data_IF_017128135620
#
_entry.id   IF_017128135620
#
_cell.length_a   1.000
_cell.length_b   1.000
_cell.length_c   1.000
_cell.angle_alpha   90.00
_cell.angle_beta   90.00
_cell.angle_gamma   90.00
#
_symmetry.space_group_name_H-M   'P 1'
#
loop_
_entity.id
_entity.type
_entity.pdbx_description
1 polymer ?
#
# COMPACT_ATOMS: atom_id res chain seq x y z
N UNK A 1 -33.95 2.70 -13.51
CA UNK A 1 -33.68 2.72 -15.31
C UNK A 1 -32.27 2.78 -15.37
N UNK A 2 -31.42 2.61 -14.51
CA UNK A 2 -29.55 2.01 -15.03
C UNK A 2 -28.97 0.65 -13.96
N UNK A 3 -29.87 -0.25 -13.66
CA UNK A 3 -29.26 -0.73 -13.14
C UNK A 3 -29.22 -2.30 -13.67
N UNK A 4 -30.13 -2.42 -15.14
CA UNK A 4 -30.60 -3.44 -16.05
C UNK A 4 -28.95 -4.13 -17.55
N UNK A 5 -28.20 -2.36 -17.39
CA UNK A 5 -27.46 -2.89 -18.53
C UNK A 5 -26.01 -2.76 -18.41
N UNK A 6 -26.14 -3.46 -16.94
CA UNK A 6 -24.58 -3.82 -16.71
C UNK A 6 -24.60 -5.67 -16.95
N UNK A 7 -25.54 -6.18 -17.11
CA UNK A 7 -25.93 -8.03 -17.08
C UNK A 7 -26.02 -8.32 -18.19
N UNK A 8 -26.27 -7.68 -19.66
CA UNK A 8 -26.04 -8.06 -20.61
C UNK A 8 -24.88 -8.46 -21.69
N UNK A 9 -23.56 -8.42 -21.18
CA UNK A 9 -22.30 -8.41 -22.02
C UNK A 9 -21.60 -9.36 -21.99
N UNK A 10 -22.12 -10.45 -20.59
CA UNK A 10 -21.42 -11.87 -19.90
C UNK A 10 -22.25 -13.11 -21.04
N UNK A 11 -22.06 -12.74 -22.27
CA UNK A 11 -22.44 -14.32 -22.77
C UNK A 11 -21.12 -14.67 -22.86
N UNK A 12 -20.91 -15.78 -22.29
CA UNK A 12 -19.49 -15.93 -22.06
C UNK A 12 -19.20 -17.25 -23.13
N UNK A 13 -18.52 -17.24 -24.50
CA UNK A 13 -18.56 -17.88 -25.67
C UNK A 13 -18.16 -19.63 -25.35
N UNK A 14 -17.39 -19.65 -24.07
CA UNK A 14 -16.65 -20.63 -24.00
C UNK A 14 -16.35 -21.44 -22.53
N UNK A 15 -16.80 -22.45 -21.96
CA UNK A 15 -16.78 -23.36 -20.56
C UNK A 15 -14.99 -22.60 -20.60
N UNK A 16 -15.04 -22.58 -19.14
CA UNK A 16 -13.57 -22.20 -18.62
C UNK A 16 -13.76 -20.88 -17.78
N UNK A 17 -12.28 -20.90 -17.18
CA UNK A 17 -11.75 -19.57 -15.91
C UNK A 17 -11.85 -18.13 -17.15
N UNK A 18 -12.85 -17.34 -16.79
CA UNK A 18 -12.55 -15.83 -17.03
C UNK A 18 -11.87 -14.79 -16.24
N UNK A 19 -10.74 -14.39 -16.69
CA UNK A 19 -10.64 -12.70 -15.69
C UNK A 19 -10.88 -11.78 -16.35
N UNK A 20 -11.73 -10.95 -15.76
CA UNK A 20 -12.29 -9.55 -15.71
C UNK A 20 -11.25 -8.43 -15.10
N UNK A 21 -11.99 -7.97 -15.66
CA UNK A 21 -11.62 -6.03 -15.02
C UNK A 21 -12.75 -5.35 -14.19
N UNK A 22 -12.76 -4.73 -13.50
CA UNK A 22 -13.99 -4.46 -13.13
C UNK A 22 -13.66 -2.48 -13.45
N UNK A 23 -14.73 -1.67 -14.46
CA UNK A 23 -14.31 -0.44 -15.03
C UNK A 23 -14.45 0.70 -14.19
N UNK A 24 -15.13 -0.03 -12.76
CA UNK A 24 -15.54 1.56 -11.37
C UNK A 24 -13.86 2.21 -10.80
N UNK A 25 -13.30 2.71 -11.94
CA UNK A 25 -12.07 3.57 -11.21
C UNK A 25 -11.80 4.55 -11.80
N UNK A 26 -12.19 6.31 -12.07
CA UNK A 26 -11.65 7.28 -12.40
C UNK A 26 -10.73 7.57 -11.12
N UNK A 27 -10.15 6.71 -10.51
CA UNK A 27 -9.17 7.32 -9.57
C UNK A 27 -8.44 5.76 -8.78
N UNK A 28 -8.03 5.65 -10.06
CA UNK A 28 -6.42 4.94 -10.34
C UNK A 28 -6.05 3.09 -9.64
N UNK A 29 -7.28 2.45 -9.61
CA UNK A 29 -7.22 0.99 -8.60
C UNK A 29 -8.20 0.46 -9.72
N UNK A 30 -7.35 -0.56 -10.23
CA UNK A 30 -8.27 -1.78 -10.88
C UNK A 30 -7.82 -2.86 -10.26
N UNK A 31 -8.86 -3.51 -10.13
CA UNK A 31 -9.14 -4.96 -9.31
C UNK A 31 -9.76 -5.53 -10.56
N UNK A 32 -8.78 -7.13 -10.80
CA UNK A 32 -8.93 -8.02 -11.12
C UNK A 32 -9.66 -9.01 -10.78
N UNK A 33 -10.93 -9.87 -10.95
CA UNK A 33 -11.58 -10.28 -10.74
C UNK A 33 -11.55 -12.16 -11.21
N UNK A 34 -11.43 -13.28 -10.96
CA UNK A 34 -11.82 -14.29 -11.45
C UNK A 34 -13.35 -14.35 -11.33
N UNK A 35 -13.72 -15.00 -12.41
CA UNK A 35 -15.04 -15.71 -12.23
C UNK A 35 -15.31 -17.31 -12.92
N UNK A 36 -15.42 -17.71 -12.19
CA UNK A 36 -15.63 -19.67 -12.69
C UNK A 36 -17.33 -19.60 -12.72
N UNK A 37 -17.48 -19.96 -14.15
CA UNK A 37 -18.76 -20.23 -14.37
C UNK A 37 -19.22 -21.55 -14.75
N UNK A 38 -20.18 -22.67 -14.32
CA UNK A 38 -20.41 -23.57 -14.36
C UNK A 38 -21.99 -23.11 -15.05
N UNK A 39 -22.59 -24.69 -16.42
CA UNK A 39 -23.39 -24.92 -16.69
C UNK A 39 -25.10 -24.17 -16.35
N UNK A 40 -24.92 -23.67 -15.14
CA UNK A 40 -26.43 -23.44 -14.49
C UNK A 40 -26.15 -21.91 -13.65
N UNK A 41 -24.66 -21.10 -14.38
CA UNK A 41 -24.58 -19.99 -14.40
C UNK A 41 -23.25 -19.66 -13.26
N UNK A 42 -23.15 -18.37 -13.16
CA UNK A 42 -21.74 -17.82 -12.25
C UNK A 42 -22.04 -18.47 -11.10
N UNK A 43 -20.98 -19.41 -10.78
CA UNK A 43 -21.24 -20.34 -9.13
C UNK A 43 -20.82 -19.78 -8.12
N UNK A 44 -19.27 -18.73 -8.75
CA UNK A 44 -18.35 -18.48 -7.54
C UNK A 44 -17.22 -16.95 -7.54
N UNK A 45 -17.97 -15.81 -7.46
CA UNK A 45 -17.29 -14.90 -7.53
C UNK A 45 -15.95 -14.51 -6.51
N UNK A 46 -15.08 -15.11 -6.55
CA UNK A 46 -13.81 -14.92 -5.57
C UNK A 46 -13.37 -13.43 -5.82
N UNK A 47 -14.17 -12.49 -4.81
CA UNK A 47 -13.25 -11.50 -4.19
C UNK A 47 -11.94 -11.61 -4.24
N UNK A 48 -11.03 -11.45 -4.80
CA UNK A 48 -9.53 -11.27 -4.15
C UNK A 48 -10.31 -10.08 -3.68
N UNK A 49 -10.52 -9.73 -2.12
CA UNK A 49 -9.96 -8.69 -2.00
C UNK A 49 -8.38 -8.20 -1.17
N UNK A 50 -7.67 -7.51 -2.59
CA UNK A 50 -6.66 -7.30 -2.43
C UNK A 50 -6.14 -6.08 -1.42
N UNK A 51 -6.49 -6.00 -0.03
CA UNK A 51 -6.33 -4.87 0.74
C UNK A 51 -4.76 -4.76 1.05
N UNK A 52 -3.95 -6.01 1.25
CA UNK A 52 -2.81 -6.09 2.03
C UNK A 52 -1.37 -7.05 0.91
N UNK A 53 -2.22 -7.87 -0.21
CA UNK A 53 -1.86 -9.24 -0.57
C UNK A 53 -0.28 -8.91 -1.43
N UNK A 54 -0.63 -7.53 -2.14
CA UNK A 54 0.16 -7.41 -3.66
C UNK A 54 1.80 -6.95 -3.38
N UNK A 55 2.06 -6.20 -1.93
CA UNK A 55 3.33 -5.96 -1.57
C UNK A 55 4.59 -6.93 -1.45
N UNK A 56 4.68 -7.61 -2.27
CA UNK A 56 5.82 -7.30 -3.14
C UNK A 56 6.20 -8.77 -3.97
N UNK A 57 5.54 -8.63 -5.48
CA UNK A 57 5.83 -9.59 -6.66
C UNK A 57 6.96 -10.45 -6.01
N UNK A 58 6.73 -11.37 -6.13
CA UNK A 58 7.63 -12.41 -5.91
C UNK A 58 8.43 -12.91 -4.46
N UNK A 59 8.36 -12.36 -3.50
CA UNK A 59 8.53 -12.48 -2.43
C UNK A 59 8.06 -13.78 -1.49
N UNK A 60 8.90 -14.51 -0.56
CA UNK A 60 8.02 -15.88 -0.22
C UNK A 60 7.55 -15.22 0.80
N UNK A 61 6.61 -15.91 1.63
CA UNK A 61 5.36 -15.79 2.88
C UNK A 61 6.60 -15.84 3.85
N UNK A 62 5.70 -15.41 4.74
CA UNK A 62 6.99 -15.50 6.00
C UNK A 62 7.14 -16.86 6.49
N UNK A 63 6.04 -17.76 6.27
CA UNK A 63 6.17 -19.32 6.85
C UNK A 63 7.00 -19.90 5.92
N UNK A 64 7.61 -19.65 4.79
CA UNK A 64 8.50 -20.73 3.84
C UNK A 64 9.96 -19.82 4.29
N UNK A 65 9.93 -18.80 4.73
CA UNK A 65 11.53 -18.62 5.12
C UNK A 65 12.24 -18.78 6.34
N UNK A 66 13.18 -19.14 5.58
CA UNK A 66 14.09 -19.96 6.91
C UNK A 66 13.77 -18.95 8.57
N UNK A 67 14.18 -19.58 9.94
CA UNK A 67 14.35 -18.97 10.99
C UNK A 67 15.62 -17.01 10.71
N UNK A 68 15.01 -16.54 11.33
CA UNK A 68 15.42 -14.85 10.97
C UNK A 68 16.77 -15.24 11.87
N UNK A 69 18.11 -14.97 11.12
CA UNK A 69 19.43 -14.72 11.56
C UNK A 69 19.60 -13.65 12.67
N UNK A 70 20.73 -13.90 13.17
CA UNK A 70 21.00 -12.57 14.56
C UNK A 70 21.33 -11.10 13.60
N UNK A 71 22.27 -11.88 11.93
CA UNK A 71 22.15 -10.48 11.80
C UNK A 71 21.14 -9.76 11.15
N UNK A 72 19.94 -10.96 10.52
CA UNK A 72 18.97 -10.26 10.16
C UNK A 72 17.94 -9.88 10.85
N UNK A 73 18.01 -9.85 12.45
CA UNK A 73 17.04 -9.49 13.71
C UNK A 73 17.94 -8.26 14.16
N UNK A 74 19.13 -8.00 13.81
CA UNK A 74 19.93 -6.92 14.71
C UNK A 74 19.56 -5.70 13.22
N UNK A 75 19.29 -5.99 11.94
CA UNK A 75 19.16 -5.06 10.44
C UNK A 75 17.29 -4.35 10.89
N UNK A 76 16.71 -5.70 11.36
CA UNK A 76 15.01 -5.52 11.29
C UNK A 76 14.63 -4.86 12.18
N UNK A 77 15.45 -4.75 13.75
CA UNK A 77 15.79 -3.95 14.87
C UNK A 77 15.82 -2.42 15.08
N UNK A 78 16.73 -2.05 13.84
CA UNK A 78 18.08 -0.85 13.16
C UNK A 78 16.17 -0.17 12.25
N UNK A 79 16.36 -1.46 11.28
CA UNK A 79 14.44 -0.49 10.78
C UNK A 79 13.59 -0.27 11.58
N UNK A 80 13.33 -0.86 12.00
CA UNK A 80 12.17 -0.45 13.16
C UNK A 80 12.53 0.62 14.16
N UNK A 81 13.53 0.99 14.87
CA UNK A 81 14.00 1.87 15.53
C UNK A 81 13.83 2.68 14.95
N UNK A 82 14.34 2.73 13.19
CA UNK A 82 13.79 4.11 12.63
C UNK A 82 12.12 4.66 12.08
N UNK A 83 11.33 3.61 11.89
CA UNK A 83 10.43 3.51 11.93
C UNK A 83 9.47 3.91 13.04
N UNK A 84 10.08 3.81 13.85
CA UNK A 84 9.45 3.99 15.74
C UNK A 84 9.48 5.50 15.68
N UNK A 85 9.12 6.36 15.65
CA UNK A 85 8.90 7.70 15.53
C UNK A 85 7.96 8.48 14.90
N UNK A 86 7.05 8.93 15.89
CA UNK A 86 5.87 9.45 15.37
C UNK A 86 5.84 10.45 14.13
N UNK A 87 6.81 11.37 14.42
CA UNK A 87 6.71 11.89 12.71
C UNK A 87 7.07 11.69 11.70
N UNK A 88 7.69 10.83 11.71
CA UNK A 88 8.28 9.71 10.65
C UNK A 88 7.47 9.17 10.21
N UNK A 89 6.60 8.38 10.97
CA UNK A 89 5.34 7.50 10.53
C UNK A 89 4.78 9.08 9.71
N UNK A 90 4.20 9.93 10.55
CA UNK A 90 3.04 10.95 9.66
C UNK A 90 3.49 11.31 8.02
N UNK A 91 4.93 11.82 8.15
CA UNK A 91 5.15 11.99 7.04
C UNK A 91 5.07 11.34 5.97
N UNK A 92 5.37 9.35 5.90
CA UNK A 92 5.23 8.50 5.40
C UNK A 92 3.95 8.70 4.60
N UNK A 93 2.88 8.02 5.44
CA UNK A 93 1.64 8.35 5.70
C UNK A 93 0.61 9.36 4.59
N UNK A 94 1.18 10.77 4.72
CA UNK A 94 1.42 12.00 3.76
C UNK A 94 1.72 11.58 2.58
N UNK A 95 2.65 11.47 2.57
CA UNK A 95 3.64 11.01 1.41
C UNK A 95 2.69 9.80 0.49
N UNK A 96 2.29 8.58 1.26
CA UNK A 96 1.27 7.24 0.40
C UNK A 96 0.22 7.59 -0.02
N UNK A 97 -0.13 8.94 1.25
CA UNK A 97 -1.57 9.29 0.19
C UNK A 97 -1.63 10.44 -0.90
N UNK A 98 -1.11 11.02 -1.49
CA UNK A 98 -0.74 12.27 -2.09
C UNK A 98 0.42 11.87 -3.48
N UNK A 99 1.31 10.76 -3.02
CA UNK A 99 2.07 10.29 -4.21
C UNK A 99 3.36 10.97 -3.63
N UNK A 100 3.40 12.43 -4.37
CA UNK A 100 4.54 13.43 -4.27
C UNK A 100 4.15 14.49 -3.52
N UNK A 101 5.09 15.22 -2.60
CA UNK A 101 4.80 16.46 -1.69
C UNK A 101 5.89 17.41 -1.62
N UNK A 102 5.89 18.58 -1.63
CA UNK A 102 7.10 19.17 -1.24
C UNK A 102 7.01 19.25 0.38
N UNK A 103 8.34 19.70 0.86
CA UNK A 103 8.79 19.84 1.92
C UNK A 103 7.90 21.02 3.04
N UNK A 104 7.54 22.00 1.93
CA UNK A 104 6.35 23.02 2.60
C UNK A 104 5.19 22.53 3.01
N UNK A 105 4.68 21.78 1.84
CA UNK A 105 3.04 20.99 1.89
C UNK A 105 3.49 19.94 3.08
N UNK A 106 4.38 18.66 3.21
CA UNK A 106 4.39 18.40 4.21
C UNK A 106 4.41 19.39 5.70
N UNK A 107 5.30 19.88 5.78
CA UNK A 107 4.98 20.69 7.02
C UNK A 107 3.74 21.09 7.62
N UNK A 108 3.23 21.69 6.86
CA UNK A 108 1.76 22.03 6.82
C UNK A 108 0.86 21.25 7.22
N UNK A 109 1.14 20.04 6.46
CA UNK A 109 0.09 18.72 7.18
C UNK A 109 0.10 18.52 8.51
N UNK A 110 1.58 18.18 8.63
CA UNK A 110 2.57 17.22 9.91
C UNK A 110 2.43 19.11 10.92
N UNK A 111 1.75 19.92 10.48
CA UNK A 111 2.12 21.32 11.84
C UNK A 111 3.34 21.21 12.00
N UNK A 112 4.50 21.30 11.26
CA UNK A 112 5.98 21.64 12.08
C UNK A 112 6.46 22.44 10.74
N UNK A 113 7.82 23.33 11.35
CA UNK A 113 8.75 23.62 10.95
C UNK A 113 8.85 23.24 9.60
N UNK A 114 9.19 23.62 8.61
CA UNK A 114 9.67 23.42 7.06
C UNK A 114 11.35 22.82 7.54
N UNK A 115 11.96 23.25 8.50
CA UNK A 115 13.51 22.80 8.94
C UNK A 115 13.67 21.44 9.44
N UNK A 116 12.43 21.33 10.41
CA UNK A 116 12.16 20.21 11.01
C UNK A 116 11.93 19.09 10.15
N UNK A 117 11.10 19.09 9.44
CA UNK A 117 10.45 17.82 8.20
C UNK A 117 11.63 17.79 7.54
N UNK A 118 12.64 18.93 7.00
CA UNK A 118 13.79 18.68 6.02
C UNK A 118 14.44 17.09 6.99
N UNK A 119 14.84 17.67 7.80
CA UNK A 119 15.72 17.25 8.66
C UNK A 119 15.26 15.13 9.07
N UNK A 120 14.07 15.61 9.26
CA UNK A 120 13.20 14.23 9.05
C UNK A 120 13.44 13.07 7.90
N UNK A 121 13.08 13.84 6.35
CA UNK A 121 13.41 13.59 5.66
C UNK A 121 14.91 13.01 4.79
N UNK A 122 15.58 14.00 5.06
CA UNK A 122 17.13 13.75 4.79
C UNK A 122 17.52 11.78 5.94
N UNK A 123 17.04 11.95 6.77
CA UNK A 123 17.16 10.53 7.63
C UNK A 123 16.73 9.74 7.04
N UNK A 124 14.93 9.73 6.73
CA UNK A 124 14.70 8.78 5.56
C UNK A 124 15.08 8.66 4.20
N UNK A 125 15.74 9.34 3.43
CA UNK A 125 16.54 9.21 2.54
C UNK A 125 17.86 9.05 2.53
N UNK A 126 18.43 8.51 3.75
CA UNK A 126 19.95 8.38 4.30
C UNK A 126 19.18 6.88 3.79
N UNK A 127 18.10 6.38 4.03
CA UNK A 127 17.78 4.83 4.46
C UNK A 127 17.47 4.36 3.21
N UNK A 128 16.89 5.15 2.19
CA UNK A 128 16.39 4.61 0.42
C UNK A 128 14.96 5.07 0.76
N UNK A 129 14.13 4.96 2.03
CA UNK A 129 12.59 4.74 2.20
C UNK A 129 12.01 5.99 1.25
N UNK A 130 12.55 7.16 1.35
CA UNK A 130 12.23 8.08 0.37
C UNK A 130 13.07 8.62 -0.46
N UNK A 131 12.33 9.05 -1.99
CA UNK A 131 13.01 9.64 -3.42
C UNK A 131 12.65 11.36 -2.98
N UNK A 132 13.60 11.96 -3.45
CA UNK A 132 13.88 13.50 -3.47
C UNK A 132 13.58 13.71 -5.06
N UNK A 133 13.21 14.09 -5.27
CA UNK A 133 13.43 14.84 -6.97
C UNK A 133 12.84 16.50 -7.03
N UNK A 134 14.06 16.92 -7.88
CA UNK A 134 13.78 18.55 -7.50
C UNK A 134 13.59 18.50 -9.10
N UNK A 135 12.23 19.58 -9.01
CA UNK A 135 12.15 20.22 -9.95
C UNK A 135 11.40 22.00 -9.92
N UNK A 136 12.43 22.51 -11.16
CA UNK A 136 12.46 23.79 -10.81
C UNK A 136 13.31 24.14 -9.23
N UNK A 137 12.87 25.08 -8.57
CA UNK A 137 12.63 25.64 -7.37
C UNK A 137 12.19 24.72 -5.93
N UNK A 138 11.51 23.50 -6.33
CA UNK A 138 10.74 22.84 -5.56
C UNK A 138 11.56 21.60 -5.11
N UNK A 139 11.73 20.65 -4.11
CA UNK A 139 11.65 19.68 -4.05
C UNK A 139 10.74 18.71 -3.39
N UNK A 140 10.12 17.77 -4.54
CA UNK A 140 9.09 16.69 -4.26
C UNK A 140 10.23 15.36 -3.42
N UNK A 141 9.29 15.16 -2.38
CA UNK A 141 9.74 13.84 -1.49
C UNK A 141 8.48 12.44 -2.25
N UNK A 142 8.66 11.43 -2.35
CA UNK A 142 8.19 10.09 -2.56
C UNK A 142 8.45 8.92 -2.24
N UNK A 143 7.43 7.97 -1.89
CA UNK A 143 8.07 6.88 -1.25
C UNK A 143 8.27 5.73 -2.84
N UNK A 144 10.08 5.66 -1.89
CA UNK A 144 11.00 4.43 -2.89
C UNK A 144 10.56 3.55 -2.79
N UNK A 145 10.65 2.98 -1.30
CA UNK A 145 10.31 1.62 -0.46
C UNK A 145 9.61 0.97 -1.11
N UNK A 146 8.93 -0.17 -1.91
CA UNK A 146 7.75 -0.46 -1.92
C UNK A 146 6.78 -0.74 -1.04
N UNK A 147 8.18 -1.35 -0.32
CA UNK A 147 7.44 -2.62 1.36
C UNK A 147 6.58 -1.71 1.94
N UNK A 148 7.07 -0.23 2.26
CA UNK A 148 6.79 0.64 3.61
C UNK A 148 5.37 0.62 3.51
N UNK A 149 4.50 0.91 2.44
CA UNK A 149 3.06 1.01 2.49
C UNK A 149 2.66 -0.09 2.83
N UNK A 150 3.30 -1.27 2.98
CA UNK A 150 2.69 -2.94 3.32
C UNK A 150 2.49 -2.31 4.94
N UNK A 151 3.58 -2.28 5.56
CA UNK A 151 4.50 -2.07 6.77
C UNK A 151 3.33 -1.40 7.17
N UNK A 152 3.34 0.28 6.54
CA UNK A 152 2.24 1.22 7.62
C UNK A 152 0.43 0.96 7.30
N UNK A 153 0.00 -0.36 6.60
CA UNK A 153 -0.94 -0.81 6.22
C UNK A 153 -1.56 -1.74 7.26
N UNK A 154 -0.57 -2.87 7.44
CA UNK A 154 -0.41 -4.03 8.51
C UNK A 154 -0.32 -3.22 9.90
N UNK A 155 0.34 -2.14 10.20
CA UNK A 155 0.50 -1.69 11.56
C UNK A 155 -0.44 -1.12 11.94
N UNK A 156 -1.17 0.10 11.34
CA UNK A 156 -2.54 0.31 11.48
C UNK A 156 -3.87 -0.88 11.28
N UNK A 157 -3.64 -2.20 11.05
CA UNK A 157 -4.46 -3.12 11.12
C UNK A 157 -4.49 -3.62 12.30
N UNK A 158 -3.29 -3.80 12.98
CA UNK A 158 -2.54 -4.72 13.97
C UNK A 158 -3.50 -3.63 15.00
N UNK A 159 -3.59 -2.52 15.44
CA UNK A 159 -3.82 -1.01 16.20
C UNK A 159 -5.18 -1.09 16.24
N UNK A 160 -5.97 -1.69 14.96
CA UNK A 160 -7.43 -1.87 15.06
C UNK A 160 -7.94 -2.54 15.67
N UNK A 161 -7.52 -3.93 15.13
CA UNK A 161 -7.64 -5.01 15.67
C UNK A 161 -7.29 -5.34 17.23
N UNK A 162 -6.32 -4.63 17.94
CA UNK A 162 -6.22 -4.74 18.82
C UNK A 162 -6.88 -3.52 19.98
N UNK A 163 -7.84 -2.83 19.24
CA UNK A 163 -8.86 -1.89 19.93
C UNK A 163 -10.21 -2.74 20.21
N UNK A 164 -10.27 -3.36 19.67
CA UNK A 164 -11.60 -4.52 19.48
C UNK A 164 -11.29 -5.60 20.74
N UNK A 165 -10.11 -5.54 20.61
CA UNK A 165 -10.49 -7.07 21.82
C UNK A 165 -10.24 -6.54 23.71
N UNK A 166 -10.60 -5.46 23.37
CA UNK A 166 -10.93 -4.97 24.78
C UNK A 166 -12.24 -4.82 25.75
N UNK A 167 -13.13 -5.61 25.03
CA UNK A 167 -14.62 -4.99 25.22
C UNK A 167 -15.37 -6.44 25.78
#
# INVERSE_FOLDING_TARGET
MVFKQVMDRHLCPNRGRSTGWDHASRLGWAQGYTISCNSEGVSEVIGLSPRSASLAAGKPSLAQRPLVTGEQAAALVSLFKMLGNDTRLRLLHVLHRQGEVTVGGLAEQVQMRPQAVSNQLQRLADRSMVAARRDGNRIFYSIADPCLPAVLELALCLIEDSATDGR
#
